data_IF_760136466919
#
_entry.id   IF_760136466919
#
_cell.length_a   1.000
_cell.length_b   1.000
_cell.length_c   1.000
_cell.angle_alpha   90.00
_cell.angle_beta   90.00
_cell.angle_gamma   90.00
#
_symmetry.space_group_name_H-M   'P 1'
#
loop_
_entity.id
_entity.type
_entity.pdbx_description
1 polymer ?
#
# COMPACT_ATOMS: atom_id res chain seq x y z
N UNK A 1 11.18 25.92 10.70
CA UNK A 1 11.57 24.08 9.95
C UNK A 1 9.70 24.24 9.03
N UNK A 2 10.68 24.28 8.06
CA UNK A 2 9.40 23.87 6.79
C UNK A 2 8.42 23.11 7.59
N UNK A 3 7.43 22.65 7.40
CA UNK A 3 6.39 22.26 7.58
C UNK A 3 6.47 20.20 6.82
N UNK A 4 6.79 19.34 7.04
CA UNK A 4 6.82 18.13 6.38
C UNK A 4 5.60 17.77 5.74
N UNK A 5 5.46 17.85 4.41
CA UNK A 5 4.64 16.84 3.31
C UNK A 5 4.51 15.59 3.58
N UNK A 6 5.52 14.88 3.34
CA UNK A 6 5.22 13.59 3.38
C UNK A 6 6.18 12.68 4.14
N UNK A 7 5.67 11.66 5.16
CA UNK A 7 6.36 11.16 5.35
C UNK A 7 6.82 9.44 5.32
N UNK A 8 7.62 9.21 4.54
CA UNK A 8 8.00 7.70 4.32
C UNK A 8 8.47 6.82 4.90
N UNK A 9 8.00 6.06 5.29
CA UNK A 9 8.00 4.67 7.01
C UNK A 9 8.21 3.39 5.53
N UNK A 10 9.67 2.92 5.85
CA UNK A 10 9.86 1.83 4.77
C UNK A 10 10.71 0.91 6.03
N UNK A 11 9.61 -0.07 6.44
CA UNK A 11 10.09 -1.33 6.75
C UNK A 11 10.95 -2.28 6.25
N UNK A 12 12.01 -2.46 7.19
CA UNK A 12 12.74 -3.80 6.41
C UNK A 12 13.63 -4.87 7.21
N UNK A 13 13.99 -5.84 6.41
CA UNK A 13 14.47 -7.06 7.45
C UNK A 13 15.46 -7.64 6.29
N UNK A 14 16.85 -7.38 6.81
CA UNK A 14 17.70 -7.94 6.09
C UNK A 14 18.04 -7.75 4.56
N UNK A 15 17.68 -7.08 4.58
CA UNK A 15 17.83 -6.51 2.60
C UNK A 15 17.85 -5.21 2.53
N UNK A 16 19.67 -5.11 2.82
CA UNK A 16 19.62 -3.76 2.38
C UNK A 16 20.06 -3.15 1.42
N UNK A 17 20.70 -3.95 0.17
CA UNK A 17 20.69 -3.40 -1.11
C UNK A 17 19.51 -2.55 -1.57
N UNK A 18 18.91 -3.57 -1.80
CA UNK A 18 17.26 -2.90 -1.95
C UNK A 18 16.67 -2.44 -1.16
N UNK A 19 16.71 -1.80 -0.21
CA UNK A 19 16.90 -0.74 1.34
C UNK A 19 16.85 0.71 0.62
N UNK A 20 18.48 0.80 -0.52
CA UNK A 20 19.47 1.59 -0.83
C UNK A 20 18.02 2.32 -1.82
N UNK A 21 17.83 1.82 -2.85
CA UNK A 21 17.13 1.99 -3.96
C UNK A 21 15.73 2.47 -3.61
N UNK A 22 15.03 1.84 -2.82
CA UNK A 22 13.79 2.13 -1.97
C UNK A 22 13.72 3.74 -1.60
N UNK A 23 14.94 3.91 -0.95
CA UNK A 23 15.11 4.89 0.14
C UNK A 23 15.40 5.96 -0.96
N UNK A 24 16.66 5.61 -1.75
CA UNK A 24 16.57 6.74 -2.78
C UNK A 24 15.75 7.13 -3.95
N UNK A 25 15.06 6.31 -4.02
CA UNK A 25 13.80 6.39 -5.29
C UNK A 25 12.58 7.54 -4.64
N UNK A 26 12.46 7.30 -3.08
CA UNK A 26 11.79 8.47 -2.32
C UNK A 26 12.60 9.94 -2.22
N UNK A 27 13.59 9.94 -1.70
CA UNK A 27 14.74 11.04 -1.63
C UNK A 27 14.46 12.15 -3.14
N UNK A 28 14.49 11.06 -4.14
CA UNK A 28 14.73 12.03 -5.14
C UNK A 28 13.13 12.52 -5.66
N UNK A 29 12.13 12.53 -5.26
CA UNK A 29 11.03 13.52 -5.29
C UNK A 29 10.74 14.96 -4.92
N UNK A 30 10.95 14.91 -5.85
CA UNK A 30 10.82 16.70 -6.06
C UNK A 30 9.53 17.55 -5.48
N UNK A 31 9.27 18.77 -5.31
CA UNK A 31 7.95 19.87 -5.55
C UNK A 31 6.88 19.35 -3.88
N UNK A 32 7.87 18.84 -3.06
CA UNK A 32 7.45 18.45 -1.94
C UNK A 32 8.49 18.18 -0.47
N UNK A 33 8.40 18.58 0.67
CA UNK A 33 9.39 18.72 1.65
C UNK A 33 8.81 17.28 2.47
N UNK A 34 9.58 16.11 2.41
CA UNK A 34 9.78 14.61 3.04
C UNK A 34 10.46 14.80 4.60
N UNK A 35 10.37 13.24 4.74
CA UNK A 35 11.15 12.71 5.34
C UNK A 35 10.99 11.33 5.22
N UNK A 36 12.28 10.74 5.47
CA UNK A 36 12.34 9.23 5.56
C UNK A 36 12.50 8.41 6.51
N UNK A 37 12.01 7.70 7.52
CA UNK A 37 11.68 7.00 8.48
C UNK A 37 12.28 5.17 8.02
N UNK A 38 13.40 4.88 8.23
CA UNK A 38 14.03 3.33 8.05
C UNK A 38 13.61 2.50 9.10
N UNK A 39 12.66 1.79 9.54
CA UNK A 39 12.20 0.78 10.33
C UNK A 39 12.88 -0.25 10.32
N UNK A 40 13.87 -0.85 10.86
CA UNK A 40 14.85 -2.04 10.89
C UNK A 40 14.63 -3.29 11.58
N UNK A 41 13.85 -3.98 11.45
CA UNK A 41 13.16 -5.57 12.22
C UNK A 41 14.33 -6.62 11.90
N UNK A 42 15.57 -6.46 11.74
CA UNK A 42 16.56 -7.04 11.48
C UNK A 42 17.13 -7.31 13.16
N UNK A 43 17.51 -8.59 13.28
CA UNK A 43 17.96 -8.58 15.09
C UNK A 43 19.69 -8.17 15.17
N UNK A 44 20.21 -8.45 14.08
CA UNK A 44 21.70 -7.69 13.55
C UNK A 44 21.77 -6.21 13.30
N UNK A 45 20.42 -5.31 13.38
CA UNK A 45 20.67 -4.67 12.77
C UNK A 45 21.23 -4.28 11.22
N UNK A 46 20.55 -4.98 10.41
CA UNK A 46 21.63 -5.12 8.75
C UNK A 46 21.71 -3.20 8.37
N UNK A 47 20.32 -2.55 8.21
CA UNK A 47 20.23 -1.52 7.25
C UNK A 47 20.95 0.08 7.62
N UNK A 48 21.75 -0.22 9.28
CA UNK A 48 22.38 0.90 10.20
C UNK A 48 23.34 1.61 8.93
N UNK A 49 24.12 0.38 8.40
CA UNK A 49 25.60 0.75 7.30
C UNK A 49 25.46 1.51 6.31
N UNK A 50 24.07 1.38 5.77
CA UNK A 50 23.58 1.32 4.28
C UNK A 50 22.27 2.60 5.18
N UNK A 51 22.23 3.06 6.01
CA UNK A 51 21.63 4.68 6.30
C UNK A 51 23.11 5.48 6.61
N UNK A 52 23.70 4.75 7.04
CA UNK A 52 25.26 5.90 7.16
C UNK A 52 25.87 6.40 5.92
N UNK A 53 25.79 5.40 4.75
CA UNK A 53 26.35 5.77 3.67
C UNK A 53 25.21 6.60 2.84
N UNK A 54 24.20 6.34 3.07
CA UNK A 54 23.31 7.64 2.48
C UNK A 54 23.58 9.14 3.15
N UNK A 55 23.42 9.04 4.18
CA UNK A 55 23.99 10.27 4.51
C UNK A 55 23.65 11.57 4.75
N UNK A 56 22.03 11.64 4.19
CA UNK A 56 20.59 12.36 3.84
C UNK A 56 20.40 12.38 5.00
N UNK A 57 20.20 14.15 5.55
CA UNK A 57 19.35 14.42 7.04
C UNK A 57 18.07 14.52 6.93
N UNK A 58 17.46 14.24 5.97
CA UNK A 58 16.38 13.74 6.06
C UNK A 58 15.85 11.92 6.34
N UNK A 59 16.89 11.50 6.29
CA UNK A 59 16.41 10.02 7.02
C UNK A 59 17.34 9.84 8.19
N UNK A 60 15.62 9.17 8.94
CA UNK A 60 15.87 8.44 10.38
C UNK A 60 16.26 6.90 10.08
N UNK A 61 17.08 6.56 11.62
CA UNK A 61 17.20 4.86 11.29
C UNK A 61 15.99 5.06 12.69
N UNK A 62 15.33 3.52 12.88
CA UNK A 62 14.62 3.23 13.53
C UNK A 62 15.29 1.85 14.09
N UNK A 63 15.42 1.49 15.19
CA UNK A 63 15.85 -0.36 15.19
C UNK A 63 14.40 -0.62 15.91
N UNK A 64 13.80 -1.62 15.44
CA UNK A 64 12.93 -2.44 15.81
C UNK A 64 13.39 -3.37 17.04
N UNK A 65 13.21 -3.40 18.09
CA UNK A 65 13.79 -4.11 19.43
C UNK A 65 12.11 -4.46 20.62
N UNK A 66 11.96 -5.48 20.71
CA UNK A 66 12.32 -6.57 20.12
C UNK A 66 12.18 -6.86 18.88
N UNK A 67 12.88 -7.26 17.65
CA UNK A 67 12.49 -7.71 16.51
C UNK A 67 11.42 -8.58 16.33
N UNK A 68 10.25 -8.28 15.38
CA UNK A 68 8.47 -8.72 15.50
C UNK A 68 9.09 -10.05 14.39
N UNK A 69 10.17 -9.85 13.87
CA UNK A 69 10.53 -11.55 13.02
C UNK A 69 9.80 -11.55 11.66
N UNK A 70 10.29 -10.25 10.90
CA UNK A 70 10.20 -9.86 9.54
C UNK A 70 8.16 -9.65 9.04
N UNK A 71 7.37 -9.03 10.15
CA UNK A 71 6.04 -8.83 10.39
C UNK A 71 5.71 -7.69 10.29
N UNK A 72 5.58 -7.32 8.53
CA UNK A 72 5.30 -5.76 8.17
C UNK A 72 3.86 -4.92 8.78
N UNK A 73 3.42 -5.15 9.60
CA UNK A 73 1.83 -4.52 10.29
C UNK A 73 2.54 -4.36 11.02
N UNK A 74 3.40 -5.25 12.32
CA UNK A 74 4.01 -4.44 13.44
C UNK A 74 5.30 -3.22 13.26
N UNK A 75 6.15 -3.71 12.27
CA UNK A 75 7.24 -3.05 11.91
C UNK A 75 6.96 -1.51 11.33
N UNK A 76 5.39 -1.42 10.68
CA UNK A 76 4.96 -0.65 10.03
C UNK A 76 4.38 0.43 11.47
N UNK A 77 3.46 -0.16 12.00
CA UNK A 77 2.96 0.49 13.38
C UNK A 77 4.36 0.51 14.20
N UNK A 78 5.67 0.42 14.20
CA UNK A 78 6.55 1.12 15.07
C UNK A 78 7.21 2.54 14.51
N UNK A 79 7.00 2.63 12.73
CA UNK A 79 7.40 3.84 11.95
C UNK A 79 6.19 4.56 12.25
N UNK A 80 5.25 4.52 11.70
CA UNK A 80 4.25 5.44 11.80
C UNK A 80 4.32 6.84 12.46
N UNK A 81 3.81 6.18 13.90
CA UNK A 81 3.97 7.56 15.07
C UNK A 81 5.02 8.42 15.18
N UNK A 82 6.15 8.54 14.51
CA UNK A 82 7.42 8.81 14.60
C UNK A 82 6.87 9.89 13.25
N UNK A 83 6.07 9.40 12.27
CA UNK A 83 5.74 10.55 11.30
C UNK A 83 5.24 11.93 11.51
N UNK A 84 5.91 12.99 10.75
CA UNK A 84 5.34 14.28 11.42
C UNK A 84 4.66 15.17 10.01
N UNK A 85 4.55 14.43 8.36
CA UNK A 85 4.15 14.85 7.93
C UNK A 85 2.50 15.00 7.60
N UNK A 86 2.03 15.58 6.96
CA UNK A 86 0.51 15.17 7.08
C UNK A 86 0.30 14.31 5.95
N UNK A 87 0.72 13.73 5.22
CA UNK A 87 0.98 12.34 4.35
C UNK A 87 1.68 11.41 4.98
N UNK A 88 1.16 10.04 4.72
CA UNK A 88 2.30 9.00 5.48
C UNK A 88 2.30 7.70 4.32
N UNK A 89 3.64 7.86 3.68
CA UNK A 89 3.40 6.68 2.90
C UNK A 89 4.23 5.50 3.48
N UNK A 90 3.80 4.11 3.10
CA UNK A 90 4.56 3.58 3.69
C UNK A 90 4.91 2.38 2.24
N UNK A 91 6.35 2.66 1.98
CA UNK A 91 6.89 1.97 0.78
C UNK A 91 7.67 0.46 1.58
N UNK A 92 7.38 -0.30 0.88
CA UNK A 92 8.23 -1.32 0.93
C UNK A 92 9.36 -1.45 0.24
N UNK A 93 10.28 -2.19 0.98
CA UNK A 93 11.92 -2.43 0.97
C UNK A 93 12.54 -2.18 -0.49
N UNK A 94 11.84 -3.05 -1.42
CA UNK A 94 12.22 -3.43 -2.06
C UNK A 94 11.48 -2.88 -3.71
N UNK A 95 10.43 -1.80 -3.20
CA UNK A 95 9.52 -1.11 -4.45
C UNK A 95 10.74 0.10 -4.39
N UNK A 96 9.86 0.97 -5.67
CA UNK A 96 10.49 2.71 -5.88
C UNK A 96 9.70 3.18 -5.98
N UNK A 97 9.64 4.40 -5.86
CA UNK A 97 8.68 5.18 -5.69
C UNK A 97 8.80 5.80 -7.87
N UNK A 98 7.48 6.18 -8.26
CA UNK A 98 7.90 7.10 -9.58
C UNK A 98 7.80 8.28 -9.19
N UNK A 99 8.69 8.66 -10.24
CA UNK A 99 9.11 10.08 -10.35
C UNK A 99 7.60 11.26 -10.38
N UNK A 100 7.47 11.97 -9.33
CA UNK A 100 6.21 13.22 -9.40
C UNK A 100 5.28 12.11 -8.67
N UNK A 101 5.19 11.23 -7.91
CA UNK A 101 4.24 10.71 -7.28
C UNK A 101 3.76 11.83 -6.30
N UNK A 102 4.48 11.90 -5.09
CA UNK A 102 4.19 12.93 -3.94
C UNK A 102 3.10 14.42 -4.50
N UNK A 103 4.43 15.03 -5.47
CA UNK A 103 3.77 16.29 -5.42
C UNK A 103 2.38 16.29 -6.28
N UNK A 104 1.79 15.09 -7.19
CA UNK A 104 0.69 14.61 -7.66
C UNK A 104 -0.61 14.41 -6.43
N UNK A 105 -0.10 13.51 -5.26
CA UNK A 105 -0.43 13.30 -4.87
C UNK A 105 -0.95 14.29 -3.69
N UNK A 106 0.11 15.03 -3.31
CA UNK A 106 -0.33 16.24 -2.37
C UNK A 106 -0.99 17.24 -3.08
N UNK A 107 -1.21 17.42 -3.82
CA UNK A 107 -2.20 18.31 -4.69
C UNK A 107 -3.38 17.67 -5.15
N UNK A 108 -3.76 16.45 -5.15
CA UNK A 108 -4.86 15.44 -4.78
C UNK A 108 -5.58 15.76 -4.00
N UNK A 109 -4.68 15.37 -2.59
CA UNK A 109 -5.44 15.72 -1.72
C UNK A 109 -6.02 17.27 -1.05
N UNK A 110 -5.07 18.37 -1.64
CA UNK A 110 -5.46 19.71 -1.59
C UNK A 110 -6.87 19.89 -2.31
N UNK A 111 -7.10 19.29 -3.90
CA UNK A 111 -8.41 19.29 -4.40
C UNK A 111 -9.38 18.33 -3.73
N UNK A 112 -9.24 17.99 -3.00
CA UNK A 112 -10.06 16.78 -2.04
C UNK A 112 -9.68 16.47 -0.87
N UNK A 113 -10.30 17.41 -0.15
CA UNK A 113 -9.70 17.48 1.70
C UNK A 113 -10.65 16.26 2.34
N UNK A 114 -11.83 15.58 1.58
CA UNK A 114 -12.72 14.52 1.87
C UNK A 114 -11.85 13.38 1.87
N UNK A 115 -11.07 13.21 0.74
CA UNK A 115 -10.47 12.25 0.62
C UNK A 115 -9.28 11.62 2.02
N UNK A 116 -8.77 10.47 2.15
CA UNK A 116 -8.40 10.39 3.50
C UNK A 116 -7.01 9.50 2.36
N UNK A 117 -7.33 8.85 1.38
CA UNK A 117 -6.11 7.72 0.60
C UNK A 117 -5.93 8.36 -1.08
N UNK A 118 -4.78 8.26 -1.91
CA UNK A 118 -4.82 8.48 -2.78
C UNK A 118 -3.45 7.39 -3.37
N UNK A 119 -3.97 6.44 -4.15
CA UNK A 119 -3.59 5.64 -5.12
C UNK A 119 -3.20 5.56 -6.64
N UNK A 120 -2.24 4.72 -6.69
CA UNK A 120 -2.31 5.23 -8.75
C UNK A 120 -2.09 3.82 -9.25
N UNK A 121 -1.41 4.10 -10.22
CA UNK A 121 -1.14 2.36 -11.15
C UNK A 121 -0.02 1.97 -10.60
N UNK A 122 0.37 0.74 -11.16
CA UNK A 122 2.05 0.27 -10.76
C UNK A 122 2.08 -0.03 -11.82
N UNK A 123 3.34 -0.08 -11.94
CA UNK A 123 4.33 -0.61 -12.95
C UNK A 123 5.75 -1.67 -12.23
N UNK A 124 5.14 -3.29 -12.64
CA UNK A 124 6.04 -3.99 -12.65
C UNK A 124 7.65 -3.77 -12.79
N UNK A 125 8.83 -4.63 -12.20
CA UNK A 125 10.01 -4.51 -12.90
C UNK A 125 10.78 -5.54 -12.56
N UNK A 126 11.97 -6.14 -13.32
CA UNK A 126 12.75 -6.95 -12.40
C UNK A 126 12.98 -8.57 -12.72
N UNK A 127 11.22 -9.01 -12.77
CA UNK A 127 10.80 -10.27 -13.38
C UNK A 127 12.02 -10.92 -14.27
N UNK A 128 11.57 -12.16 -15.01
CA UNK A 128 11.92 -12.95 -15.85
C UNK A 128 10.90 -12.65 -16.70
N UNK A 129 10.87 -12.58 -18.23
CA UNK A 129 9.37 -12.25 -19.10
C UNK A 129 8.86 -12.63 -18.61
N UNK A 130 8.57 -14.11 -18.60
CA UNK A 130 6.49 -14.71 -18.61
C UNK A 130 6.18 -13.95 -17.15
N UNK A 131 6.86 -14.17 -16.21
CA UNK A 131 6.47 -13.42 -14.59
C UNK A 131 6.14 -12.01 -15.12
N UNK A 132 6.63 -11.17 -15.89
CA UNK A 132 6.82 -9.59 -16.23
C UNK A 132 5.60 -9.67 -16.77
N UNK A 133 4.97 -10.52 -18.19
CA UNK A 133 3.71 -10.51 -19.02
C UNK A 133 2.37 -10.62 -18.17
N UNK A 134 2.76 -11.66 -17.06
CA UNK A 134 1.55 -11.79 -15.93
C UNK A 134 1.39 -10.63 -15.16
N UNK A 135 2.70 -9.98 -14.67
CA UNK A 135 2.22 -9.09 -13.99
C UNK A 135 1.51 -7.59 -14.74
N UNK A 136 2.20 -6.81 -16.08
CA UNK A 136 1.53 -6.15 -16.70
C UNK A 136 -0.02 -6.50 -16.75
N UNK A 137 -0.18 -7.58 -16.99
CA UNK A 137 -1.97 -7.90 -17.28
C UNK A 137 -2.42 -7.26 -15.67
N UNK A 138 -2.00 -8.49 -14.88
CA UNK A 138 -2.51 -8.04 -13.32
C UNK A 138 -2.63 -6.73 -13.30
N UNK A 139 -1.80 -5.55 -13.42
CA UNK A 139 -1.58 -4.14 -12.69
C UNK A 139 -2.65 -3.78 -13.66
N UNK A 140 -2.63 -4.19 -15.25
CA UNK A 140 -3.42 -2.90 -16.30
C UNK A 140 -5.07 -3.57 -15.76
N UNK A 141 -5.34 -4.85 -15.05
CA UNK A 141 -6.25 -5.09 -14.79
C UNK A 141 -6.71 -4.60 -13.43
N UNK A 142 -6.43 -4.45 -12.60
CA UNK A 142 -6.23 -3.58 -11.50
C UNK A 142 -6.55 -2.17 -11.35
N UNK A 143 -5.72 -1.92 -12.86
CA UNK A 143 -5.84 -0.01 -12.81
C UNK A 143 -7.54 -0.03 -13.06
N UNK A 144 -7.61 -0.78 -14.38
CA UNK A 144 -8.57 -0.61 -14.52
C UNK A 144 -9.91 -0.84 -13.93
N UNK A 145 -9.78 -1.66 -13.01
CA UNK A 145 -10.73 -1.60 -11.61
C UNK A 145 -10.63 -0.63 -10.91
N UNK A 146 -10.02 -0.42 -10.51
CA UNK A 146 -9.55 1.34 -9.42
C UNK A 146 -10.81 2.15 -10.49
N UNK A 147 -9.82 2.62 -11.63
CA UNK A 147 -11.02 3.55 -12.42
C UNK A 147 -12.18 3.20 -12.63
N UNK A 148 -12.54 2.64 -12.56
CA UNK A 148 -13.78 1.96 -13.05
C UNK A 148 -15.08 2.42 -11.14
N UNK A 149 -13.86 1.84 -10.67
CA UNK A 149 -14.71 2.05 -8.71
C UNK A 149 -14.42 4.08 -8.57
N UNK A 150 -13.24 4.04 -8.87
CA UNK A 150 -13.21 5.72 -8.63
C UNK A 150 -14.68 6.79 -9.83
N UNK A 151 -15.09 6.27 -10.75
CA UNK A 151 -15.65 6.86 -11.65
C UNK A 151 -17.30 6.27 -11.46
N UNK A 152 -17.84 5.41 -11.00
CA UNK A 152 -18.86 5.22 -11.03
C UNK A 152 -19.28 4.36 -9.73
N UNK A 153 -19.23 3.88 -8.82
CA UNK A 153 -18.95 3.13 -7.47
C UNK A 153 -18.93 3.48 -6.42
N UNK A 154 -17.55 4.66 -6.16
CA UNK A 154 -16.87 5.01 -4.71
C UNK A 154 -16.26 4.05 -4.12
N UNK A 155 -17.04 4.35 -2.84
CA UNK A 155 -15.85 3.63 -1.21
C UNK A 155 -16.46 2.28 -1.49
N UNK A 156 -17.78 1.70 -1.29
CA UNK A 156 -18.04 0.86 -1.04
C UNK A 156 -17.86 -0.42 -2.55
N UNK A 157 -18.11 0.34 -3.72
CA UNK A 157 -17.70 -0.52 -4.64
C UNK A 157 -16.02 -1.07 -5.27
N UNK A 158 -15.14 -0.21 -4.27
CA UNK A 158 -13.73 -0.03 -4.23
C UNK A 158 -13.46 -1.15 -2.79
N UNK A 159 -14.29 -1.01 -1.84
CA UNK A 159 -13.84 -2.01 -0.89
C UNK A 159 -14.40 -3.41 -0.98
N UNK A 160 -15.48 -3.48 -1.91
CA UNK A 160 -15.79 -4.89 -2.91
C UNK A 160 -14.91 -5.51 -3.53
N UNK A 161 -14.34 -4.88 -4.28
CA UNK A 161 -12.88 -5.31 -5.51
C UNK A 161 -12.13 -5.81 -4.10
N UNK A 162 -11.71 -4.85 -2.81
CA UNK A 162 -10.94 -5.66 -2.15
C UNK A 162 -10.97 -6.70 -1.14
N UNK A 163 -12.59 -7.01 -0.73
CA UNK A 163 -12.74 -7.65 0.29
C UNK A 163 -12.87 -9.05 -0.83
N UNK A 164 -13.59 -8.91 -1.83
CA UNK A 164 -13.97 -10.21 -2.55
C UNK A 164 -13.92 -10.47 -4.54
N UNK A 165 -12.66 -9.78 -4.72
CA UNK A 165 -12.38 -9.88 -5.91
C UNK A 165 -10.20 -9.82 -5.98
N UNK A 166 -9.49 -9.27 -7.02
CA UNK A 166 -8.64 -9.40 -7.33
C UNK A 166 -7.73 -8.11 -6.42
N UNK A 167 -6.74 -8.02 -5.85
CA UNK A 167 -6.31 -6.95 -5.18
C UNK A 167 -6.04 -5.89 -6.46
N UNK A 168 -6.52 -4.54 -6.06
CA UNK A 168 -6.55 -3.27 -6.99
C UNK A 168 -5.57 -2.46 -6.61
N UNK A 169 -4.67 -2.12 -5.94
CA UNK A 169 -4.05 -1.70 -4.96
C UNK A 169 -2.57 -2.58 -3.93
N UNK A 170 -1.74 -2.00 -3.99
CA UNK A 170 -0.58 -2.33 -2.85
C UNK A 170 0.10 -1.77 -2.22
N UNK A 171 0.02 -1.72 -1.57
CA UNK A 171 0.71 -0.77 0.28
C UNK A 171 1.90 0.39 -0.48
N UNK A 172 2.71 0.09 -0.89
CA UNK A 172 3.53 1.13 -1.73
C UNK A 172 3.36 2.29 -2.72
N UNK A 173 1.85 1.64 -3.15
CA UNK A 173 1.26 2.85 -4.39
C UNK A 173 0.25 3.72 -3.85
N UNK A 174 0.03 3.33 -2.37
CA UNK A 174 -0.94 4.39 -1.50
C UNK A 174 -0.32 5.88 -0.85
N UNK A 175 -0.64 6.75 -0.83
CA UNK A 175 -0.29 8.10 0.10
C UNK A 175 -1.93 7.84 1.39
N UNK A 176 -1.38 8.19 2.41
CA UNK A 176 -2.49 8.27 3.44
C UNK A 176 -2.49 9.55 3.99
N UNK A 177 -3.73 10.09 4.66
CA UNK A 177 -3.23 11.31 5.29
C UNK A 177 -2.94 10.60 7.10
N UNK A 178 -2.40 11.16 7.51
CA UNK A 178 -1.94 10.93 8.54
C UNK A 178 -2.59 10.84 9.69
N UNK A 179 -3.85 11.53 10.09
CA UNK A 179 -5.31 11.72 10.97
C UNK A 179 -6.05 9.98 10.52
N UNK A 180 -5.71 10.12 9.64
CA UNK A 180 -6.45 8.71 8.79
C UNK A 180 -5.67 7.52 9.35
N UNK A 181 -4.21 7.70 9.23
CA UNK A 181 -3.65 6.47 10.23
C UNK A 181 -4.02 6.63 11.43
N UNK A 182 -3.85 7.57 11.90
CA UNK A 182 -4.10 7.55 13.55
C UNK A 182 -5.69 6.98 14.30
N UNK A 183 -6.48 7.39 12.79
CA UNK A 183 -8.04 6.98 13.36
C UNK A 183 -8.78 5.57 13.13
N UNK A 184 -7.33 5.09 12.20
CA UNK A 184 -7.24 3.56 12.20
C UNK A 184 -7.00 3.06 13.27
N UNK A 185 -6.07 3.51 13.74
CA UNK A 185 -5.03 2.92 15.14
C UNK A 185 -3.71 2.16 14.13
N UNK A 186 -3.45 2.58 13.25
CA UNK A 186 -2.49 1.81 12.24
C UNK A 186 -2.70 0.65 11.65
N UNK A 187 -2.09 -0.08 11.41
CA UNK A 187 -2.57 -1.57 11.01
C UNK A 187 -2.69 -2.74 11.97
N UNK A 188 -3.77 -3.84 11.53
CA UNK A 188 -3.77 -4.84 12.44
C UNK A 188 -3.07 -5.88 13.18
N UNK A 189 -2.12 -5.36 14.30
CA UNK A 189 -0.88 -6.38 14.78
C UNK A 189 -1.16 -7.85 14.13
N UNK A 190 -2.74 -8.06 14.48
CA UNK A 190 -2.84 -9.64 14.27
C UNK A 190 -3.10 -10.30 13.04
N UNK A 191 -3.04 -9.62 12.22
CA UNK A 191 -3.19 -10.13 9.94
C UNK A 191 -2.08 -10.65 9.55
N UNK A 192 -1.90 -11.88 9.77
CA UNK A 192 -0.59 -13.14 9.36
C UNK A 192 -0.45 -12.60 8.15
N UNK A 193 -1.17 -11.96 7.06
CA UNK A 193 -0.59 -11.99 5.76
C UNK A 193 -2.01 -10.69 5.33
N UNK A 194 -1.26 -9.92 3.63
CA UNK A 194 -1.86 -9.21 3.37
C UNK A 194 -3.03 -7.89 4.50
N UNK A 195 -2.19 -7.50 5.62
CA UNK A 195 -2.09 -6.64 6.59
C UNK A 195 -2.88 -4.98 5.59
N UNK A 196 -2.19 -4.79 4.21
CA UNK A 196 -2.32 -3.36 3.83
C UNK A 196 -3.87 -3.57 3.29
N UNK A 197 -4.32 -5.05 2.68
CA UNK A 197 -5.29 -5.15 2.18
C UNK A 197 -6.76 -4.94 3.13
N UNK A 198 -6.53 -5.34 4.77
CA UNK A 198 -7.14 -4.78 5.42
C UNK A 198 -7.37 -3.59 6.13
N UNK A 199 -5.89 -3.17 6.03
CA UNK A 199 -5.92 -1.55 6.15
C UNK A 199 -6.46 -0.83 5.24
N UNK A 200 -6.34 -0.74 4.21
CA UNK A 200 -6.93 -0.02 3.24
C UNK A 200 -7.90 0.04 2.67
N UNK A 201 -8.73 -1.53 2.94
CA UNK A 201 -10.49 -1.46 3.03
C UNK A 201 -10.81 -0.74 4.30
N UNK A 202 -9.86 -0.24 5.29
CA UNK A 202 -11.14 0.12 6.65
C UNK A 202 -10.87 1.95 6.24
N UNK A 203 -9.64 1.99 5.75
CA UNK A 203 -9.22 3.32 5.54
C UNK A 203 -10.15 3.81 4.41
N UNK A 204 -10.17 3.30 3.31
CA UNK A 204 -11.07 3.29 2.17
C UNK A 204 -12.74 3.69 2.26
N UNK A 205 -13.35 2.79 2.70
CA UNK A 205 -14.36 3.06 3.89
C UNK A 205 -14.90 3.80 4.26
N UNK A 206 -14.10 4.53 5.21
CA UNK A 206 -14.47 5.28 6.19
C UNK A 206 -14.15 6.82 5.16
N UNK A 207 -12.72 7.19 4.72
CA UNK A 207 -12.05 8.02 4.45
C UNK A 207 -12.38 8.28 2.72
N UNK A 208 -12.96 7.52 2.12
CA UNK A 208 -12.95 7.36 0.68
C UNK A 208 -11.32 7.04 0.19
N UNK A 209 -11.14 8.17 -1.53
CA UNK A 209 -10.09 7.74 -2.47
C UNK A 209 -9.83 8.79 -3.34
N UNK A 210 -9.18 8.82 -3.66
CA UNK A 210 -8.86 8.90 -5.56
C UNK A 210 -7.98 8.37 -6.14
N UNK A 211 -8.10 7.48 -6.90
CA UNK A 211 -7.33 7.01 -8.20
C UNK A 211 -6.29 8.00 -9.34
N UNK A 212 -5.10 8.19 -8.91
CA UNK A 212 -4.60 8.83 -9.87
C UNK A 212 -4.19 7.95 -10.97
N UNK A 213 -4.78 8.34 -12.40
CA UNK A 213 -4.34 7.39 -13.61
C UNK A 213 -3.35 7.64 -13.93
N UNK A 214 -1.56 7.28 -13.42
CA UNK A 214 -0.43 7.67 -13.65
C UNK A 214 -0.18 6.41 -12.74
N UNK A 215 1.43 5.95 -13.44
CA UNK A 215 2.56 5.40 -12.42
C UNK A 215 2.61 6.00 -11.35
N UNK A 216 2.03 5.71 -10.01
CA UNK A 216 2.95 5.94 -9.11
C UNK A 216 3.79 4.95 -8.23
N UNK A 217 4.42 3.79 -8.45
CA UNK A 217 5.38 2.82 -8.02
C UNK A 217 5.52 1.87 -9.06
N UNK A 218 7.17 1.65 -9.42
CA UNK A 218 7.82 0.71 -9.45
C UNK A 218 7.91 -0.74 -8.65
N UNK A 219 6.70 -1.96 -9.31
CA UNK A 219 6.55 -2.73 -8.15
C UNK A 219 7.46 -3.65 -8.72
N UNK A 220 8.78 -4.56 -7.85
CA UNK A 220 9.36 -5.15 -7.84
C UNK A 220 9.16 -6.50 -7.65
N UNK A 221 9.63 -7.73 -8.79
CA UNK A 221 9.11 -9.00 -9.27
C UNK A 221 10.78 -9.62 -8.49
N UNK A 222 10.11 -10.30 -7.28
CA UNK A 222 11.24 -11.35 -6.84
C UNK A 222 10.83 -12.73 -6.83
N UNK A 223 11.45 -13.55 -6.36
CA UNK A 223 10.98 -15.29 -6.58
C UNK A 223 11.08 -15.35 -4.98
N UNK A 224 11.72 -14.48 -4.18
CA UNK A 224 11.44 -14.64 -3.12
C UNK A 224 10.39 -13.82 -2.53
N UNK A 225 9.45 -12.59 -3.34
CA UNK A 225 8.29 -11.79 -2.16
C UNK A 225 7.48 -12.98 -1.54
N UNK A 226 6.95 -12.10 -0.38
CA UNK A 226 6.06 -12.89 -0.02
C UNK A 226 4.77 -13.35 -0.73
N UNK A 227 4.32 -12.45 -1.30
CA UNK A 227 3.52 -13.20 -2.32
C UNK A 227 3.37 -14.29 -3.20
N UNK A 228 4.91 -14.34 -3.65
CA UNK A 228 5.03 -15.10 -4.38
C UNK A 228 6.00 -16.51 -3.82
N UNK A 229 6.58 -16.38 -2.52
CA UNK A 229 6.76 -17.36 -1.71
C UNK A 229 5.59 -17.65 -1.25
N UNK A 230 6.17 -19.23 -0.76
CA UNK A 230 4.61 -20.41 -0.06
C UNK A 230 3.80 -19.49 0.96
N UNK A 231 2.79 -18.85 0.85
CA UNK A 231 1.81 -18.47 1.39
C UNK A 231 1.10 -19.40 1.52
N UNK A 232 1.17 -20.76 2.70
CA UNK A 232 0.07 -21.67 2.43
C UNK A 232 -1.34 -20.89 1.95
N UNK A 233 -2.20 -21.47 1.19
CA UNK A 233 -4.08 -21.22 1.43
C UNK A 233 -4.02 -21.37 2.30
N UNK A 234 -3.94 -22.22 3.61
CA UNK A 234 -4.37 -21.60 4.88
C UNK A 234 -4.24 -20.46 5.35
N UNK A 235 -3.08 -19.34 5.01
CA UNK A 235 -2.48 -18.17 5.73
C UNK A 235 -3.54 -17.18 5.03
N UNK A 236 -3.78 -17.60 3.42
CA UNK A 236 -4.88 -16.61 2.99
C UNK A 236 -6.03 -16.20 3.72
N UNK A 237 -6.41 -17.55 3.64
CA UNK A 237 -7.98 -18.17 4.17
C UNK A 237 -8.60 -17.40 5.49
N UNK A 238 -7.51 -17.95 6.44
CA UNK A 238 -7.70 -17.42 7.32
C UNK A 238 -7.76 -15.56 7.69
N UNK A 239 -6.90 -14.92 6.37
CA UNK A 239 -6.74 -13.48 6.73
C UNK A 239 -8.11 -12.85 6.47
N UNK A 240 -9.09 -13.37 5.37
CA UNK A 240 -9.97 -13.12 4.74
C UNK A 240 -11.09 -13.57 5.24
N UNK A 241 -11.15 -14.47 6.01
CA UNK A 241 -11.70 -14.97 7.29
C UNK A 241 -12.32 -13.94 8.58
N UNK A 242 -11.16 -13.57 8.90
CA UNK A 242 -10.71 -12.38 9.82
C UNK A 242 -11.17 -11.11 9.13
N UNK A 243 -11.18 -10.55 8.39
CA UNK A 243 -11.20 -9.51 7.65
C UNK A 243 -12.38 -9.38 7.38
N UNK A 244 -13.58 -10.80 6.82
CA UNK A 244 -14.75 -10.64 6.84
C UNK A 244 -15.83 -10.47 8.43
N UNK A 245 -15.14 -11.63 9.36
CA UNK A 245 -15.26 -11.21 10.90
C UNK A 245 -15.57 -9.72 11.24
N UNK A 246 -14.56 -9.10 10.93
CA UNK A 246 -14.28 -7.91 11.61
C UNK A 246 -15.18 -6.78 10.89
N UNK A 247 -15.08 -6.88 9.43
CA UNK A 247 -16.28 -6.03 8.98
C UNK A 247 -17.48 -6.45 9.30
N UNK A 248 -18.30 -7.68 9.07
CA UNK A 248 -19.46 -7.76 9.65
C UNK A 248 -19.89 -7.39 10.95
N UNK A 249 -18.81 -7.58 11.70
CA UNK A 249 -18.94 -6.86 13.29
C UNK A 249 -19.32 -5.22 13.18
N UNK A 250 -18.69 -4.46 12.48
CA UNK A 250 -18.45 -3.36 12.28
C UNK A 250 -19.60 -2.25 11.77
N UNK A 251 -20.08 -3.05 10.57
CA UNK A 251 -21.00 -2.91 9.14
C UNK A 251 -22.20 -3.61 9.26
N UNK A 252 -21.99 -4.61 9.95
CA UNK A 252 -23.48 -5.61 9.50
C UNK A 252 -23.71 -6.60 8.52
N UNK A 253 -23.63 -7.55 9.14
CA UNK A 253 -23.96 -8.90 7.94
C UNK A 253 -24.60 -8.69 6.43
N UNK A 254 -25.68 -7.49 6.12
CA UNK A 254 -26.60 -7.07 5.66
C UNK A 254 -25.46 -6.42 4.48
N UNK A 255 -24.53 -5.51 4.84
CA UNK A 255 -23.54 -4.82 4.00
C UNK A 255 -22.80 -5.76 3.53
N UNK A 256 -21.99 -6.44 4.23
CA UNK A 256 -21.14 -7.68 3.64
C UNK A 256 -22.07 -8.70 2.38
N UNK A 257 -22.92 -9.36 2.98
CA UNK A 257 -23.60 -9.91 1.98
C UNK A 257 -23.99 -9.26 0.58
N UNK A 258 -24.37 -8.34 0.76
CA UNK A 258 -24.56 -7.18 -0.79
C UNK A 258 -23.58 -6.71 -1.62
N UNK A 259 -22.12 -6.42 -1.01
CA UNK A 259 -20.98 -6.33 -1.46
C UNK A 259 -20.77 -7.69 -1.93
N UNK A 260 -20.65 -8.94 -1.22
CA UNK A 260 -20.70 -10.44 -1.69
C UNK A 260 -21.24 -10.32 -3.12
N UNK A 261 -22.81 -10.24 -3.14
CA UNK A 261 -23.59 -10.42 -4.45
C UNK A 261 -22.80 -9.78 -4.95
N UNK A 262 -22.50 -8.04 -4.88
CA UNK A 262 -22.34 -7.55 -5.76
C UNK A 262 -20.86 -7.49 -6.67
N UNK A 263 -20.36 -8.43 -6.21
CA UNK A 263 -18.89 -9.00 -6.64
C UNK A 263 -19.16 -9.61 -7.31
N UNK A 264 -20.11 -10.94 -7.52
CA UNK A 264 -19.94 -12.24 -8.28
C UNK A 264 -21.48 -11.71 -9.42
N UNK A 265 -21.85 -10.69 -8.99
CA UNK A 265 -22.88 -10.68 -10.25
C UNK A 265 -22.51 -9.24 -11.01
N UNK A 266 -22.05 -8.26 -10.74
CA UNK A 266 -21.78 -6.46 -11.48
C UNK A 266 -20.63 -6.88 -11.49
N UNK A 267 -19.56 -7.26 -10.87
CA UNK A 267 -18.20 -6.85 -11.06
C UNK A 267 -17.44 -7.82 -12.28
N UNK A 268 -17.77 -9.14 -12.28
CA UNK A 268 -17.80 -9.63 -13.84
C UNK A 268 -18.50 -9.01 -15.41
N UNK A 269 -19.50 -8.57 -14.84
CA UNK A 269 -20.12 -7.89 -15.89
C UNK A 269 -19.05 -6.38 -16.43
N UNK A 270 -19.09 -5.62 -15.52
CA UNK A 270 -18.74 -4.95 -15.63
C UNK A 270 -17.02 -4.40 -16.34
N UNK A 271 -16.05 -5.45 -15.70
CA UNK A 271 -15.09 -6.38 -16.36
C UNK A 271 -15.05 -6.33 -17.92
N UNK A 272 -16.32 -7.19 -18.28
CA UNK A 272 -16.51 -7.99 -19.81
C UNK A 272 -16.76 -7.19 -20.40
N UNK A 273 -17.87 -5.96 -20.04
CA UNK A 273 -18.21 -4.62 -20.91
C UNK A 273 -17.40 -3.42 -21.09
N UNK A 274 -16.20 -3.44 -20.34
CA UNK A 274 -14.92 -2.73 -20.41
C UNK A 274 -14.44 -2.63 -21.32
N UNK A 275 -13.85 -4.35 -21.18
CA UNK A 275 -12.64 -5.18 -21.82
C UNK A 275 -13.06 -5.23 -24.00
N UNK A 276 -14.30 -4.60 -24.33
CA UNK A 276 -14.80 -4.38 -25.67
C UNK A 276 -14.21 -2.97 -25.90
N UNK A 277 -14.31 -1.80 -25.16
CA UNK A 277 -14.34 -0.42 -25.41
C UNK A 277 -12.44 -0.08 -25.52
N UNK A 278 -11.88 -0.89 -24.90
CA UNK A 278 -10.47 -0.16 -25.06
C UNK A 278 -9.77 -1.08 -26.04
#
# INVERSE_FOLDING_TARGET
MNEVDVSVVIPTYRRPELLKEAVVSALSQEGVQLEVIVVDDSPEGSAAAVIEQIADSRVSYVRNDPPSGGRPALVRNAGWPQARGKYVHFLDDDDRVAVGFYAAAVSTFEAHPDRGVVFGRIAPFGGDPASMDHEHTFFANAARRARLAARVGGRLWMVANLLFADTVLVNSACLIRRDCVAALEGYDPQMPLNEDVEFYCRGIRRFGFVFLDQVVLHYRILPSSLMHGRASNDGIVETYRRMYAQYRAKHGAVELLAMKIFSRTILPLTNLAWSQRA
#
